data_IF_168280021391
#
_entry.id   IF_168280021391
#
_cell.length_a   1.000
_cell.length_b   1.000
_cell.length_c   1.000
_cell.angle_alpha   90.00
_cell.angle_beta   90.00
_cell.angle_gamma   90.00
#
_symmetry.space_group_name_H-M   'P 1'
#
loop_
_entity.id
_entity.type
_entity.pdbx_description
1 polymer ?
#
# COMPACT_ATOMS: atom_id res chain seq x y z
N UNK A 1 -0.78 22.83 11.15
CA UNK A 1 0.04 24.00 11.03
C UNK A 1 0.27 23.83 9.41
N UNK A 2 -0.18 25.39 8.89
CA UNK A 2 -0.09 25.60 7.34
C UNK A 2 1.15 25.76 7.02
N UNK A 3 1.32 24.91 5.65
CA UNK A 3 2.47 25.07 4.92
C UNK A 3 2.68 25.95 3.85
N UNK A 4 3.49 26.68 4.18
CA UNK A 4 3.84 28.41 3.33
C UNK A 4 5.26 28.15 2.16
N UNK A 5 4.54 27.67 1.22
CA UNK A 5 5.82 27.35 0.04
C UNK A 5 4.99 27.37 -1.27
N UNK A 6 4.06 28.03 -1.76
CA UNK A 6 3.12 28.31 -3.42
C UNK A 6 3.21 29.38 -3.62
N UNK A 7 2.29 30.04 -2.82
CA UNK A 7 2.27 31.95 -3.71
C UNK A 7 2.03 32.82 -2.85
N UNK A 8 2.12 33.97 -2.96
CA UNK A 8 1.02 35.07 -2.52
C UNK A 8 0.19 35.53 -3.44
N UNK A 9 -1.13 35.58 -3.24
CA UNK A 9 -1.62 35.36 -1.91
C UNK A 9 -1.74 33.97 -1.32
N UNK A 10 -2.10 34.16 0.25
CA UNK A 10 -1.68 32.59 0.77
C UNK A 10 -3.09 32.14 0.57
N UNK A 11 -4.22 32.22 -0.02
CA UNK A 11 -4.81 31.46 -0.32
C UNK A 11 -4.74 30.13 -0.68
N UNK A 12 -3.90 30.05 -2.09
CA UNK A 12 -3.13 28.66 -2.33
C UNK A 12 -1.98 27.81 -1.36
N UNK A 13 -1.92 28.90 -0.31
CA UNK A 13 -1.52 27.91 1.23
C UNK A 13 -1.85 27.55 1.98
N UNK A 14 -3.50 27.89 1.94
CA UNK A 14 -4.79 27.71 3.27
C UNK A 14 -5.30 26.69 2.40
N UNK A 15 -5.11 26.47 1.43
CA UNK A 15 -6.41 25.41 0.43
C UNK A 15 -6.05 24.38 -0.30
N UNK A 16 -4.67 24.04 -0.38
CA UNK A 16 -3.70 23.18 -1.01
C UNK A 16 -2.78 22.11 -0.44
N UNK A 17 -2.50 21.33 -0.50
CA UNK A 17 -1.56 19.92 -0.11
C UNK A 17 0.00 20.26 -0.70
N UNK A 18 0.99 20.53 -0.22
CA UNK A 18 2.20 21.02 -1.30
C UNK A 18 2.66 19.64 -1.01
N UNK A 19 3.51 18.99 -1.96
CA UNK A 19 4.54 17.92 -1.76
C UNK A 19 5.90 18.10 -2.29
N UNK A 20 6.51 17.95 -1.72
CA UNK A 20 8.30 18.26 -2.33
C UNK A 20 8.77 16.89 -2.47
N UNK A 21 9.56 16.80 -3.20
CA UNK A 21 10.09 15.51 -4.02
C UNK A 21 11.37 15.68 -4.25
N UNK A 22 11.87 14.71 -4.27
CA UNK A 22 13.52 14.24 -4.66
C UNK A 22 13.75 14.71 -5.91
N UNK A 23 14.36 16.18 -6.41
CA UNK A 23 15.17 16.59 -7.31
C UNK A 23 15.13 15.69 -8.77
N UNK A 24 15.89 14.51 -8.25
CA UNK A 24 16.21 13.76 -9.03
C UNK A 24 15.21 12.60 -10.30
N UNK A 25 14.35 12.51 -9.48
CA UNK A 25 13.41 12.39 -9.69
C UNK A 25 12.67 10.40 -10.32
N UNK A 26 13.58 9.82 -9.68
CA UNK A 26 14.12 8.38 -10.16
C UNK A 26 12.58 7.54 -10.36
N UNK A 27 12.58 6.46 -10.86
CA UNK A 27 11.32 5.52 -11.25
C UNK A 27 10.67 5.34 -9.60
N UNK A 28 11.61 5.12 -8.76
CA UNK A 28 11.36 5.28 -7.23
C UNK A 28 10.56 6.17 -6.71
N UNK A 29 11.20 7.32 -7.10
CA UNK A 29 11.03 8.49 -6.56
C UNK A 29 9.25 8.85 -7.47
N UNK A 30 9.13 8.48 -8.43
CA UNK A 30 7.81 8.72 -9.49
C UNK A 30 6.55 7.67 -8.52
N UNK A 31 7.06 6.24 -8.78
CA UNK A 31 6.14 5.67 -7.43
C UNK A 31 5.78 6.24 -6.20
N UNK A 32 6.79 6.66 -5.60
CA UNK A 32 6.64 7.04 -4.08
C UNK A 32 6.05 8.13 -4.08
N UNK A 33 5.58 8.71 -5.18
CA UNK A 33 5.04 10.11 -4.52
C UNK A 33 3.56 10.06 -5.81
N UNK A 34 3.57 9.30 -6.31
CA UNK A 34 2.25 8.36 -6.89
C UNK A 34 1.21 8.11 -6.10
N UNK A 35 1.80 6.99 -5.01
CA UNK A 35 1.26 6.16 -3.67
C UNK A 35 0.84 7.44 -3.10
N UNK A 36 1.57 8.12 -2.58
CA UNK A 36 1.05 9.54 -1.70
C UNK A 36 -0.07 9.97 -2.69
N UNK A 37 0.07 10.63 -3.91
CA UNK A 37 -1.17 10.97 -4.30
C UNK A 37 -2.11 9.98 -4.30
N UNK A 38 -1.99 8.82 -4.42
CA UNK A 38 -3.38 8.16 -4.55
C UNK A 38 -4.07 7.59 -2.58
N UNK A 39 -3.19 7.68 -1.62
CA UNK A 39 -3.32 7.84 -0.61
C UNK A 39 -4.25 9.32 0.19
N UNK A 40 -3.48 10.42 -0.34
CA UNK A 40 -4.47 11.64 -0.58
C UNK A 40 -5.95 11.47 -1.06
N UNK A 41 -5.61 10.69 -2.06
CA UNK A 41 -7.06 10.85 -2.59
C UNK A 41 -8.66 9.26 -2.30
N UNK A 42 -7.56 8.73 -1.68
CA UNK A 42 -8.51 7.90 -0.59
C UNK A 42 -9.37 8.64 0.42
N UNK A 43 -8.17 9.05 0.94
CA UNK A 43 -8.95 10.19 2.44
C UNK A 43 -9.59 11.82 1.96
N UNK A 44 -9.49 12.37 0.80
CA UNK A 44 -10.10 13.59 0.63
C UNK A 44 -10.59 13.34 -0.90
N UNK A 45 -10.68 12.51 -1.46
CA UNK A 45 -11.16 12.37 -3.05
C UNK A 45 -10.23 12.53 -4.00
N UNK A 46 -10.72 12.24 -5.29
CA UNK A 46 -9.82 12.66 -6.11
C UNK A 46 -9.47 14.37 -6.74
N UNK A 47 -8.61 14.71 -5.92
CA UNK A 47 -8.27 15.93 -5.74
C UNK A 47 -7.24 16.50 -7.11
N UNK A 48 -7.29 17.76 -8.05
CA UNK A 48 -6.44 18.05 -8.53
C UNK A 48 -4.95 18.24 -8.56
N UNK A 49 -3.89 17.24 -9.33
CA UNK A 49 -2.93 17.52 -8.83
C UNK A 49 -2.03 18.61 -10.02
N UNK A 50 -1.35 19.65 -9.47
CA UNK A 50 -0.68 20.78 -9.96
C UNK A 50 0.30 21.41 -9.84
N UNK A 51 1.31 21.92 -10.59
CA UNK A 51 2.78 22.09 -10.63
C UNK A 51 2.71 23.81 -9.59
N UNK A 52 3.77 23.88 -9.41
CA UNK A 52 3.88 25.01 -8.54
C UNK A 52 4.25 26.39 -9.83
N UNK A 53 4.47 26.05 -10.54
CA UNK A 53 4.89 26.83 -11.55
C UNK A 53 3.54 27.52 -12.29
N UNK A 54 2.03 26.60 -11.92
CA UNK A 54 0.74 26.96 -12.94
C UNK A 54 0.27 27.98 -11.47
N UNK A 55 0.82 28.66 -10.81
CA UNK A 55 0.51 29.44 -9.60
C UNK A 55 1.78 30.73 -9.54
N UNK A 56 2.55 30.38 -9.60
CA UNK A 56 3.64 31.56 -9.33
C UNK A 56 5.00 30.98 -10.38
N UNK A 57 5.74 32.31 -10.57
CA UNK A 57 7.14 32.11 -11.40
C UNK A 57 8.17 31.16 -10.88
N UNK A 58 8.08 30.02 -11.35
CA UNK A 58 9.13 29.16 -10.34
C UNK A 58 9.87 28.42 -11.29
N UNK A 59 10.70 27.53 -11.24
CA UNK A 59 11.34 26.36 -12.04
C UNK A 59 10.48 24.64 -11.54
N UNK A 60 10.13 25.10 -10.16
CA UNK A 60 9.33 23.78 -9.76
C UNK A 60 7.99 23.34 -10.89
N UNK A 61 7.83 21.99 -11.12
CA UNK A 61 8.38 21.17 -10.14
C UNK A 61 10.11 20.61 -10.79
N UNK A 62 10.59 20.81 -11.16
CA UNK A 62 11.65 20.96 -12.34
C UNK A 62 11.50 19.71 -13.60
N UNK A 63 12.04 18.54 -12.82
CA UNK A 63 12.25 17.32 -14.04
C UNK A 63 10.86 16.57 -13.76
N UNK A 64 10.18 16.59 -13.15
CA UNK A 64 8.77 15.71 -13.04
C UNK A 64 7.88 16.06 -13.45
N UNK A 65 7.39 15.31 -14.27
CA UNK A 65 6.11 14.91 -15.04
C UNK A 65 4.87 14.64 -14.78
N UNK A 66 3.83 15.69 -14.04
CA UNK A 66 2.29 15.47 -13.46
C UNK A 66 1.71 14.44 -14.10
N UNK A 67 1.72 14.32 -15.49
CA UNK A 67 0.70 13.89 -16.31
C UNK A 67 1.09 12.25 -15.69
N UNK A 68 2.16 11.99 -15.51
CA UNK A 68 2.80 10.48 -15.16
C UNK A 68 2.59 10.19 -13.88
N UNK A 69 2.44 10.98 -13.09
CA UNK A 69 1.99 10.68 -11.73
C UNK A 69 1.05 10.43 -11.49
N UNK A 70 0.16 11.43 -12.37
CA UNK A 70 -1.25 11.35 -12.18
C UNK A 70 -1.96 9.68 -12.38
N UNK A 71 -1.23 9.33 -13.70
CA UNK A 71 -1.27 7.92 -14.07
C UNK A 71 -0.66 7.03 -13.47
N UNK A 72 0.26 7.11 -12.58
CA UNK A 72 0.43 5.83 -11.88
C UNK A 72 -0.41 6.53 -10.52
N UNK A 73 -0.15 7.36 -10.44
CA UNK A 73 -1.87 7.62 -9.19
C UNK A 73 -2.98 6.49 -9.23
N UNK A 74 -3.11 7.19 -10.65
CA UNK A 74 -4.66 6.02 -10.46
C UNK A 74 -4.76 4.06 -10.98
N UNK A 75 -3.68 3.95 -10.88
CA UNK A 75 -3.24 2.57 -10.51
C UNK A 75 -2.95 2.04 -9.85
N UNK A 76 -2.83 2.79 -8.46
CA UNK A 76 -2.74 2.78 -7.13
C UNK A 76 -3.86 3.13 -6.63
N UNK A 77 -4.68 3.94 -6.84
CA UNK A 77 -5.80 4.31 -6.38
C UNK A 77 -7.06 3.39 -6.40
N UNK A 78 -6.85 2.25 -8.12
CA UNK A 78 -8.07 1.80 -8.23
C UNK A 78 -7.34 0.32 -7.82
N UNK A 79 -7.05 0.15 -6.68
CA UNK A 79 -6.56 -0.98 -6.16
C UNK A 79 -5.71 -2.21 -7.57
N UNK A 80 -5.05 -1.58 -8.40
CA UNK A 80 -4.05 -2.35 -9.15
C UNK A 80 -2.93 -1.72 -8.12
N UNK A 81 -3.09 -3.45 -7.77
CA UNK A 81 -1.97 -3.75 -6.56
C UNK A 81 -0.46 -3.58 -7.40
N UNK A 82 -0.28 -2.44 -7.63
CA UNK A 82 1.39 -2.55 -8.25
C UNK A 82 2.04 -3.67 -7.68
N UNK A 83 1.82 -4.93 -7.47
CA UNK A 83 2.78 -6.11 -7.24
C UNK A 83 3.85 -6.07 -5.98
N UNK A 84 3.65 -5.59 -5.42
CA UNK A 84 4.59 -5.12 -4.24
C UNK A 84 4.85 -6.45 -3.67
N UNK A 85 5.72 -7.19 -3.85
CA UNK A 85 6.49 -8.13 -3.62
C UNK A 85 5.90 -9.34 -2.67
N UNK A 86 4.84 -9.77 -3.83
CA UNK A 86 4.27 -11.14 -2.40
C UNK A 86 5.58 -12.34 -3.11
N UNK A 87 6.71 -11.88 -2.35
CA UNK A 87 7.88 -12.84 -2.53
C UNK A 87 7.39 -14.23 -2.32
N UNK A 88 7.46 -14.83 -3.82
CA UNK A 88 7.58 -16.38 -4.01
C UNK A 88 8.54 -17.10 -3.50
N UNK A 89 8.68 -17.03 -2.05
CA UNK A 89 9.55 -18.18 -1.62
C UNK A 89 9.85 -19.32 -2.81
N UNK A 90 10.85 -20.06 -2.84
CA UNK A 90 11.55 -20.83 -3.31
C UNK A 90 10.73 -22.05 -1.74
N UNK A 91 9.88 -23.04 -2.61
CA UNK A 91 9.49 -24.57 -1.27
C UNK A 91 10.52 -24.34 -0.13
N UNK A 92 11.92 -24.96 -0.39
CA UNK A 92 13.10 -24.78 0.47
C UNK A 92 13.32 -23.48 1.09
N UNK A 93 13.05 -22.72 1.18
CA UNK A 93 13.14 -21.44 1.55
C UNK A 93 11.67 -21.31 2.67
N UNK A 94 10.85 -21.21 2.07
CA UNK A 94 9.35 -21.20 3.04
C UNK A 94 9.34 -22.18 4.05
N UNK A 95 9.77 -24.05 3.47
CA UNK A 95 10.31 -24.73 4.15
C UNK A 95 11.23 -24.38 5.51
N UNK A 96 12.38 -23.97 5.31
CA UNK A 96 13.48 -23.21 6.16
C UNK A 96 12.96 -22.51 7.50
N UNK A 97 12.30 -21.48 7.22
CA UNK A 97 11.15 -20.14 7.56
C UNK A 97 10.55 -20.73 8.62
N UNK A 98 9.53 -21.93 8.15
CA UNK A 98 8.72 -22.47 8.93
C UNK A 98 9.42 -23.57 10.12
N UNK A 99 10.73 -24.29 9.46
CA UNK A 99 11.51 -24.93 10.84
C UNK A 99 11.95 -24.23 11.69
N UNK A 100 12.64 -23.15 11.58
CA UNK A 100 13.20 -22.02 12.08
C UNK A 100 12.45 -21.56 13.20
N UNK A 101 10.93 -21.40 12.82
CA UNK A 101 9.54 -20.72 14.04
C UNK A 101 9.30 -21.82 14.72
N UNK A 102 8.65 -22.58 14.03
CA UNK A 102 8.43 -24.22 14.81
C UNK A 102 9.81 -24.63 16.18
N UNK A 103 11.02 -24.07 15.57
CA UNK A 103 12.14 -24.54 16.49
C UNK A 103 11.87 -23.01 17.97
N UNK A 104 11.98 -22.24 17.37
CA UNK A 104 11.82 -20.72 18.24
C UNK A 104 10.68 -21.14 19.30
N UNK A 105 9.27 -21.54 18.52
CA UNK A 105 8.35 -21.85 19.56
C UNK A 105 8.32 -22.81 20.72
N UNK A 106 8.85 -23.91 20.42
CA UNK A 106 8.76 -25.39 20.99
C UNK A 106 10.77 -24.97 22.01
N UNK A 107 11.11 -24.18 22.11
CA UNK A 107 11.88 -23.73 23.21
C UNK A 107 11.73 -22.33 23.42
N UNK A 108 10.50 -21.68 23.34
CA UNK A 108 10.27 -20.58 24.41
C UNK A 108 8.99 -19.79 24.11
N UNK A 109 7.91 -21.14 25.21
CA UNK A 109 6.48 -20.94 24.81
C UNK A 109 5.26 -19.90 25.09
N UNK A 110 6.23 -18.48 25.54
CA UNK A 110 5.34 -17.64 26.38
C UNK A 110 5.04 -16.34 24.95
N UNK A 111 5.93 -16.53 23.56
CA UNK A 111 6.12 -15.64 23.07
C UNK A 111 5.09 -16.26 21.24
N UNK A 112 4.19 -16.76 21.66
CA UNK A 112 3.06 -17.18 20.88
C UNK A 112 2.13 -16.17 20.84
N UNK A 113 2.47 -15.33 19.25
CA UNK A 113 0.99 -14.68 18.89
C UNK A 113 -0.29 -15.31 19.23
N UNK A 114 -1.41 -14.54 19.19
CA UNK A 114 -2.74 -14.66 19.90
C UNK A 114 -3.41 -16.01 18.66
N UNK A 115 -3.50 -16.88 18.66
CA UNK A 115 -4.03 -17.56 18.09
C UNK A 115 -5.26 -17.05 17.00
N UNK A 116 -5.45 -17.14 15.89
CA UNK A 116 -6.11 -16.46 15.17
C UNK A 116 -7.31 -17.75 15.00
N UNK A 117 -8.65 -17.79 15.66
CA UNK A 117 -9.45 -18.71 15.50
C UNK A 117 -9.80 -18.81 14.35
N UNK A 118 -9.48 -20.12 13.79
CA UNK A 118 -10.65 -20.68 12.95
C UNK A 118 -11.08 -22.36 13.91
N UNK A 119 -12.21 -22.05 13.76
CA UNK A 119 -13.33 -22.87 14.63
C UNK A 119 -12.78 -24.16 13.80
N UNK A 120 -12.20 -25.39 14.33
CA UNK A 120 -12.53 -26.64 13.36
C UNK A 120 -13.67 -27.30 13.84
N UNK A 121 -14.61 -27.26 13.09
CA UNK A 121 -15.34 -28.21 12.84
C UNK A 121 -14.85 -29.25 13.24
N UNK A 122 -15.16 -30.18 14.00
CA UNK A 122 -14.71 -31.77 14.19
C UNK A 122 -16.01 -32.67 13.34
N UNK A 123 -14.90 -33.13 12.38
CA UNK A 123 -15.52 -34.49 11.54
C UNK A 123 -15.46 -35.58 13.10
N UNK A 124 -16.56 -35.79 13.32
CA UNK A 124 -17.35 -36.78 14.18
C UNK A 124 -18.73 -37.18 14.47
N UNK A 125 -19.45 -37.35 13.76
CA UNK A 125 -20.83 -38.30 13.32
C UNK A 125 -21.31 -39.01 12.25
N UNK A 126 -20.72 -40.27 12.90
CA UNK A 126 -21.38 -41.50 12.54
C UNK A 126 -21.74 -41.74 11.28
N UNK A 127 -21.47 -42.26 10.30
CA UNK A 127 -22.04 -43.70 9.17
C UNK A 127 -23.10 -43.72 10.07
N UNK A 128 -24.05 -43.62 9.22
CA UNK A 128 -25.19 -45.01 9.42
C UNK A 128 -26.22 -44.32 8.03
N UNK A 129 -26.65 -45.47 6.91
CA UNK A 129 -27.97 -45.51 6.54
C UNK A 129 -27.48 -45.36 4.95
N UNK A 130 -27.30 -45.99 4.21
CA UNK A 130 -27.81 -46.80 3.22
C UNK A 130 -28.44 -48.26 3.16
N UNK A 131 -29.40 -48.59 1.94
CA UNK A 131 -30.28 -48.35 0.74
C UNK A 131 -31.25 -48.97 0.73
N UNK A 132 -32.83 -48.01 0.40
CA UNK A 132 -33.54 -49.17 -0.22
C UNK A 132 -34.10 -48.51 -1.59
N UNK A 133 -34.12 -48.71 -2.50
CA UNK A 133 -34.67 -48.80 -3.54
C UNK A 133 -36.35 -49.39 -3.66
N UNK A 134 -36.99 -48.74 -4.38
CA UNK A 134 -38.37 -49.14 -4.57
C UNK A 134 -38.90 -48.34 -6.23
#
# INVERSE_FOLDING_TARGET
MMAWHVAQPGYVNQTTIGIECNPRASEGDYATVAELVADLWHEWGKLLVKRHKDYMPTQCPGVYDIDRIVALAEQCYSGEETGKDEVQLRPEVAAWITDLYDKCISQNPSNGLPSTGKKQQTKASLMANAPTAR
#
